data_IF_742384979349
#
_entry.id   IF_742384979349
#
_cell.length_a   1.000
_cell.length_b   1.000
_cell.length_c   1.000
_cell.angle_alpha   90.00
_cell.angle_beta   90.00
_cell.angle_gamma   90.00
#
_symmetry.space_group_name_H-M   'P 1'
#
loop_
_entity.id
_entity.type
_entity.pdbx_description
1 polymer ?
#
# COMPACT_ATOMS: atom_id res chain seq x y z
N UNK A 1 -62.44 -20.92 16.33
CA UNK A 1 -62.97 -21.96 15.04
C UNK A 1 -62.22 -21.34 13.62
N UNK A 2 -61.43 -22.60 12.98
CA UNK A 2 -61.14 -22.20 11.71
C UNK A 2 -61.79 -22.00 10.50
N UNK A 3 -61.98 -21.03 9.53
CA UNK A 3 -62.71 -21.34 8.31
C UNK A 3 -61.45 -21.34 6.90
N UNK A 4 -61.73 -22.45 6.31
CA UNK A 4 -60.66 -22.35 5.23
C UNK A 4 -61.06 -21.93 4.03
N UNK A 5 -59.76 -21.66 3.22
CA UNK A 5 -60.28 -22.03 1.75
C UNK A 5 -60.05 -20.61 1.30
N UNK A 6 -59.04 -20.26 0.39
CA UNK A 6 -58.62 -20.12 -0.91
C UNK A 6 -57.35 -20.75 -1.70
N UNK A 7 -57.33 -21.05 -3.02
CA UNK A 7 -56.60 -21.72 -3.89
C UNK A 7 -56.69 -20.20 -4.77
N UNK A 8 -55.24 -20.08 -5.14
CA UNK A 8 -55.17 -19.60 -6.54
C UNK A 8 -53.79 -19.70 -7.23
N UNK A 9 -53.90 -20.63 -8.50
CA UNK A 9 -53.21 -20.90 -9.33
C UNK A 9 -52.83 -20.16 -10.02
N UNK A 10 -51.04 -20.87 -10.78
CA UNK A 10 -50.69 -20.86 -11.81
C UNK A 10 -49.41 -19.44 -12.06
N UNK A 11 -48.64 -19.78 -12.64
CA UNK A 11 -47.50 -19.28 -13.42
C UNK A 11 -45.95 -20.42 -12.70
N UNK A 12 -45.37 -21.06 -14.02
CA UNK A 12 -45.11 -21.09 -15.52
C UNK A 12 -43.79 -21.03 -15.65
N UNK A 13 -43.63 -22.04 -16.25
CA UNK A 13 -42.44 -22.45 -17.07
C UNK A 13 -41.19 -23.15 -16.06
N UNK A 14 -40.80 -24.61 -16.25
CA UNK A 14 -40.40 -25.22 -17.63
C UNK A 14 -38.88 -25.21 -17.27
N UNK A 15 -38.04 -26.30 -16.88
CA UNK A 15 -36.12 -26.57 -16.69
C UNK A 15 -36.59 -26.86 -18.16
N UNK A 16 -35.32 -26.20 -18.82
CA UNK A 16 -35.08 -27.21 -20.49
C UNK A 16 -33.97 -27.32 -20.31
N UNK A 17 -33.03 -28.39 -20.60
CA UNK A 17 -32.62 -29.49 -20.42
C UNK A 17 -31.07 -29.14 -21.64
N UNK A 18 -29.61 -28.55 -21.30
CA UNK A 18 -28.52 -28.23 -22.35
C UNK A 18 -27.64 -28.69 -22.36
N UNK A 19 -27.85 -30.10 -22.36
CA UNK A 19 -27.08 -31.55 -22.88
C UNK A 19 -27.89 -32.15 -24.07
N UNK A 20 -27.54 -31.65 -25.37
CA UNK A 20 -28.11 -32.98 -26.64
C UNK A 20 -27.27 -32.33 -27.69
N UNK A 21 -26.18 -33.18 -27.95
CA UNK A 21 -25.99 -32.60 -29.34
C UNK A 21 -24.14 -33.04 -29.52
N UNK A 22 -23.68 -34.54 -29.16
CA UNK A 22 -22.76 -34.53 -29.51
C UNK A 22 -23.05 -35.50 -30.98
N UNK A 23 -22.14 -35.40 -31.90
CA UNK A 23 -21.35 -36.08 -32.74
C UNK A 23 -22.45 -37.05 -34.32
N UNK A 24 -22.17 -36.37 -35.19
CA UNK A 24 -21.59 -37.29 -36.40
C UNK A 24 -21.17 -36.52 -37.37
N UNK A 25 -19.58 -36.86 -38.00
CA UNK A 25 -19.45 -37.11 -39.20
C UNK A 25 -18.55 -36.18 -40.01
N UNK A 26 -16.98 -36.65 -40.07
CA UNK A 26 -15.74 -35.73 -41.10
C UNK A 26 -15.39 -37.18 -42.22
N UNK A 27 -14.45 -36.52 -42.85
CA UNK A 27 -14.74 -35.94 -44.22
C UNK A 27 -14.66 -36.83 -45.07
N UNK A 28 -14.01 -36.64 -46.78
CA UNK A 28 -13.44 -35.68 -47.43
C UNK A 28 -13.57 -35.52 -49.00
N UNK A 29 -13.76 -34.15 -49.54
CA UNK A 29 -13.28 -33.98 -51.49
C UNK A 29 -11.66 -33.37 -51.78
N UNK A 30 -11.15 -34.09 -52.35
CA UNK A 30 -10.22 -34.23 -52.66
C UNK A 30 -9.40 -33.29 -53.93
N UNK A 31 -7.96 -33.15 -54.58
CA UNK A 31 -7.50 -32.50 -55.08
C UNK A 31 -7.79 -32.78 -56.72
N UNK A 32 -7.77 -31.91 -57.62
CA UNK A 32 -5.93 -32.20 -58.57
C UNK A 32 -5.80 -30.63 -58.91
N UNK A 33 -5.06 -30.77 -59.93
CA UNK A 33 -3.50 -31.28 -60.20
C UNK A 33 -2.58 -30.54 -60.96
N UNK A 34 -1.18 -30.78 -60.95
CA UNK A 34 -0.15 -30.11 -61.76
C UNK A 34 -0.21 -29.36 -63.32
N UNK A 35 0.81 -28.31 -63.10
CA UNK A 35 1.35 -28.51 -64.52
C UNK A 35 2.79 -27.51 -64.10
N UNK A 36 3.72 -26.70 -64.34
CA UNK A 36 4.69 -27.61 -65.32
C UNK A 36 5.89 -26.81 -65.40
N UNK A 37 7.16 -27.08 -65.10
CA UNK A 37 8.55 -26.33 -65.78
C UNK A 37 9.09 -25.37 -65.56
N UNK A 38 10.51 -25.02 -65.03
CA UNK A 38 11.36 -25.56 -65.80
C UNK A 38 12.48 -23.83 -66.34
N UNK A 39 13.01 -23.24 -65.75
CA UNK A 39 14.27 -23.05 -66.39
C UNK A 39 15.37 -23.31 -65.66
N UNK A 40 16.47 -24.00 -66.47
CA UNK A 40 17.80 -24.56 -65.43
C UNK A 40 18.72 -23.61 -66.08
N UNK A 41 19.53 -22.94 -65.43
CA UNK A 41 21.27 -23.01 -66.48
C UNK A 41 22.30 -23.20 -65.18
N UNK A 42 23.33 -23.73 -65.49
CA UNK A 42 24.58 -24.20 -64.61
C UNK A 42 25.71 -23.51 -64.05
N UNK A 43 26.75 -24.05 -63.50
CA UNK A 43 27.37 -23.39 -62.57
C UNK A 43 28.04 -22.44 -63.11
N UNK A 44 29.28 -21.83 -61.98
CA UNK A 44 30.07 -21.08 -61.99
C UNK A 44 31.01 -21.48 -61.03
N UNK A 45 32.14 -22.89 -60.98
CA UNK A 45 32.73 -22.95 -60.30
C UNK A 45 34.33 -21.93 -60.19
N UNK A 46 34.58 -20.98 -59.48
CA UNK A 46 35.93 -20.70 -59.06
C UNK A 46 35.88 -20.52 -57.67
N UNK A 47 37.21 -21.27 -56.77
CA UNK A 47 38.49 -21.05 -55.83
C UNK A 47 38.21 -21.13 -54.42
N UNK A 48 38.33 -21.81 -53.98
CA UNK A 48 38.27 -21.97 -52.28
C UNK A 48 39.69 -20.92 -51.66
N UNK A 49 39.58 -19.73 -51.55
CA UNK A 49 40.34 -19.08 -51.02
C UNK A 49 40.13 -17.75 -50.44
N UNK A 50 38.98 -18.07 -49.01
CA UNK A 50 39.05 -16.60 -47.35
C UNK A 50 38.00 -16.97 -46.78
N UNK A 51 38.27 -17.65 -46.33
CA UNK A 51 37.67 -17.53 -44.43
C UNK A 51 38.74 -16.50 -43.53
N UNK A 52 38.16 -15.51 -44.24
CA UNK A 52 39.08 -14.41 -43.29
C UNK A 52 37.70 -15.05 -41.80
N UNK A 53 38.05 -15.73 -40.78
CA UNK A 53 37.37 -15.96 -39.74
C UNK A 53 37.39 -14.65 -38.78
N UNK A 54 36.32 -14.02 -38.39
CA UNK A 54 35.85 -12.94 -38.03
C UNK A 54 35.51 -13.20 -36.48
N UNK A 55 37.07 -13.18 -36.53
CA UNK A 55 36.65 -13.20 -34.51
C UNK A 55 36.11 -12.23 -33.80
N UNK A 56 34.73 -12.15 -33.65
CA UNK A 56 33.66 -11.29 -32.64
C UNK A 56 34.17 -11.56 -31.08
N UNK A 57 34.88 -10.37 -31.19
CA UNK A 57 35.17 -9.46 -29.52
C UNK A 57 34.30 -9.41 -29.30
N UNK A 58 33.50 -9.12 -28.36
CA UNK A 58 32.22 -8.64 -27.71
C UNK A 58 33.08 -7.23 -27.28
N UNK A 59 32.02 -6.04 -27.69
CA UNK A 59 32.62 -4.72 -26.94
C UNK A 59 32.75 -4.78 -25.43
N UNK A 60 33.73 -4.71 -25.00
CA UNK A 60 33.76 -4.42 -23.20
C UNK A 60 32.91 -3.30 -23.26
N UNK A 61 31.95 -3.36 -22.63
CA UNK A 61 31.19 -2.26 -22.16
C UNK A 61 31.95 -1.77 -21.08
N UNK A 62 32.44 -0.43 -21.25
CA UNK A 62 33.31 0.21 -20.48
C UNK A 62 32.09 1.17 -19.43
N UNK A 63 31.36 1.49 -19.92
CA UNK A 63 30.55 2.04 -19.49
C UNK A 63 29.35 1.77 -18.29
N UNK A 64 29.10 0.48 -17.68
CA UNK A 64 28.27 0.07 -17.26
C UNK A 64 28.98 -0.29 -15.62
N UNK A 65 29.97 -0.05 -15.66
CA UNK A 65 31.02 -0.36 -14.16
C UNK A 65 31.38 1.23 -14.21
N UNK A 66 31.24 1.95 -14.80
CA UNK A 66 31.40 3.20 -14.30
C UNK A 66 30.13 3.93 -13.60
N UNK A 67 28.80 3.58 -14.07
CA UNK A 67 27.77 3.75 -13.57
C UNK A 67 27.33 3.11 -12.11
N UNK A 68 28.26 1.81 -11.82
CA UNK A 68 28.41 1.00 -10.51
C UNK A 68 28.81 1.74 -10.02
N UNK A 69 30.25 1.95 -10.01
CA UNK A 69 31.47 2.41 -9.43
C UNK A 69 30.93 4.21 -8.34
N UNK A 70 30.29 4.93 -9.42
CA UNK A 70 29.42 5.87 -9.20
C UNK A 70 28.35 5.64 -8.00
N UNK A 71 27.29 4.89 -8.08
CA UNK A 71 26.30 4.44 -7.17
C UNK A 71 26.92 4.06 -5.50
N UNK A 72 27.79 3.05 -6.03
CA UNK A 72 28.76 2.80 -4.89
C UNK A 72 29.18 3.62 -4.02
N UNK A 73 29.72 4.37 -4.86
CA UNK A 73 30.75 5.83 -3.93
C UNK A 73 29.73 6.58 -3.87
N UNK A 74 27.76 7.09 -4.06
CA UNK A 74 26.91 7.68 -3.22
C UNK A 74 26.68 6.88 -2.56
N UNK A 75 26.57 5.54 -2.43
CA UNK A 75 26.28 4.75 -1.09
C UNK A 75 26.90 5.04 0.10
N UNK A 76 28.26 4.43 -0.38
CA UNK A 76 28.69 4.94 0.54
C UNK A 76 29.47 6.13 1.28
N UNK A 77 28.89 7.26 0.79
CA UNK A 77 28.94 8.47 1.23
C UNK A 77 28.25 8.99 1.73
N UNK A 78 26.55 8.09 1.52
CA UNK A 78 25.68 8.57 2.48
C UNK A 78 25.37 7.76 4.00
N UNK A 79 26.12 6.55 3.49
CA UNK A 79 26.18 5.99 4.51
C UNK A 79 27.60 6.72 5.50
N UNK A 80 28.25 6.87 5.18
CA UNK A 80 29.67 7.70 6.00
C UNK A 80 28.79 9.12 6.59
N UNK A 81 28.20 9.91 5.54
CA UNK A 81 27.57 11.42 6.35
C UNK A 81 26.58 10.47 7.74
N UNK A 82 25.37 9.77 6.77
CA UNK A 82 24.23 8.89 8.54
C UNK A 82 24.87 8.93 9.55
N UNK A 83 26.50 7.63 9.39
CA UNK A 83 26.65 7.34 10.28
C UNK A 83 27.18 8.24 10.89
N UNK A 84 28.11 8.96 10.79
CA UNK A 84 28.83 10.40 10.98
C UNK A 84 27.91 11.76 11.98
N UNK A 85 26.44 11.44 11.93
CA UNK A 85 25.60 12.81 11.97
C UNK A 85 25.12 11.37 13.46
N UNK A 86 24.60 10.25 13.52
CA UNK A 86 24.33 9.49 14.63
C UNK A 86 25.39 9.63 15.63
N UNK A 87 26.45 9.66 15.03
CA UNK A 87 27.56 9.44 15.94
C UNK A 87 27.88 10.71 16.92
N UNK A 88 27.98 11.80 16.23
CA UNK A 88 27.61 13.15 16.96
C UNK A 88 26.85 13.42 17.56
N UNK A 89 25.40 12.89 17.28
CA UNK A 89 24.28 12.85 18.37
C UNK A 89 24.35 12.14 19.58
N UNK A 90 24.87 10.81 19.44
CA UNK A 90 25.05 9.58 20.51
C UNK A 90 25.98 10.23 21.43
N UNK A 91 27.20 11.32 20.66
CA UNK A 91 28.68 11.58 21.83
C UNK A 91 27.97 13.54 22.62
N UNK A 92 26.78 13.60 21.79
CA UNK A 92 26.02 14.98 22.41
C UNK A 92 24.90 14.72 23.67
N UNK A 93 24.14 13.50 23.59
CA UNK A 93 23.41 13.02 24.32
C UNK A 93 23.81 12.73 25.49
N UNK A 94 25.16 11.49 25.24
CA UNK A 94 26.46 11.07 26.36
C UNK A 94 26.74 12.64 26.94
N UNK A 95 26.72 13.51 26.44
CA UNK A 95 27.62 14.53 27.50
C UNK A 95 26.18 15.21 28.12
N UNK A 96 25.09 15.00 27.96
CA UNK A 96 23.95 16.28 28.42
C UNK A 96 23.61 15.53 30.39
N UNK A 97 24.17 13.89 30.09
CA UNK A 97 23.34 12.87 31.50
C UNK A 97 24.21 13.55 32.50
N UNK A 98 25.27 14.42 32.67
CA UNK A 98 25.96 14.86 33.80
C UNK A 98 25.18 15.98 34.34
N UNK A 99 24.07 16.30 34.94
CA UNK A 99 23.54 17.22 35.83
C UNK A 99 23.22 16.72 37.36
N UNK A 100 23.48 15.80 37.92
CA UNK A 100 23.33 15.79 39.63
C UNK A 100 22.59 17.02 39.82
N UNK A 101 21.32 17.15 40.26
CA UNK A 101 21.22 17.37 41.81
C UNK A 101 19.80 17.01 42.56
N UNK A 102 19.97 16.67 43.13
CA UNK A 102 19.08 16.28 44.00
C UNK A 102 18.11 17.03 45.41
N UNK A 103 17.20 17.09 45.26
CA UNK A 103 16.51 17.95 46.31
C UNK A 103 14.97 17.08 46.82
N UNK A 104 14.99 16.63 48.26
CA UNK A 104 14.08 15.86 48.57
C UNK A 104 12.72 16.88 48.90
N UNK A 105 11.88 17.26 48.19
CA UNK A 105 10.62 17.88 48.05
C UNK A 105 9.75 16.08 49.05
N UNK A 106 9.52 17.08 50.08
CA UNK A 106 7.89 15.94 51.15
C UNK A 106 6.44 15.68 50.25
N UNK A 107 6.62 14.74 50.82
CA UNK A 107 4.77 14.36 50.38
C UNK A 107 4.60 15.28 51.07
N UNK A 108 3.61 16.07 50.57
CA UNK A 108 2.41 17.27 51.19
C UNK A 108 1.85 16.11 52.41
N UNK A 109 1.65 16.11 53.19
CA UNK A 109 0.97 15.62 54.64
C UNK A 109 -0.74 15.93 54.71
N UNK A 110 -1.39 15.74 53.56
CA UNK A 110 -2.85 16.19 54.35
C UNK A 110 -3.48 14.96 55.42
N UNK A 111 -2.59 15.20 56.64
CA UNK A 111 -3.77 14.60 57.82
C UNK A 111 -4.57 16.06 58.08
N UNK A 112 -5.25 16.58 57.62
CA UNK A 112 -6.26 17.90 58.13
C UNK A 112 -7.27 17.32 58.96
N UNK A 113 -7.14 17.60 60.20
CA UNK A 113 -8.40 17.44 61.37
C UNK A 113 -9.86 17.75 61.08
N UNK A 114 -10.07 16.18 60.56
CA UNK A 114 -11.59 16.29 60.82
C UNK A 114 -12.31 16.89 61.83
N UNK A 115 -12.76 18.21 62.15
CA UNK A 115 -13.42 18.38 62.74
C UNK A 115 -15.39 18.10 62.20
N UNK A 116 -16.03 17.60 63.03
CA UNK A 116 -17.08 16.66 63.15
C UNK A 116 -17.89 17.89 62.91
N UNK A 117 -18.89 18.41 61.91
CA UNK A 117 -20.28 18.15 61.48
C UNK A 117 -20.50 18.55 60.47
N UNK A 118 -20.47 17.82 59.11
CA UNK A 118 -21.52 18.12 58.37
C UNK A 118 -21.66 16.60 57.14
N UNK A 119 -22.22 16.34 57.08
CA UNK A 119 -23.18 15.05 56.11
C UNK A 119 -22.07 14.59 55.23
N UNK A 120 -22.28 12.89 54.59
CA UNK A 120 -21.28 12.27 53.79
C UNK A 120 -21.54 12.79 52.55
N UNK A 121 -20.77 13.44 51.97
CA UNK A 121 -20.11 13.42 50.51
C UNK A 121 -20.04 12.20 49.97
N UNK A 122 -20.61 11.55 48.99
CA UNK A 122 -21.11 10.67 48.12
C UNK A 122 -19.56 10.61 47.18
N UNK A 123 -18.82 9.84 47.33
CA UNK A 123 -18.12 9.81 46.34
C UNK A 123 -17.91 9.12 44.98
N UNK A 124 -18.67 10.11 44.21
CA UNK A 124 -18.89 9.82 42.42
C UNK A 124 -17.58 10.16 41.93
N UNK A 125 -16.88 8.96 41.66
CA UNK A 125 -16.25 8.98 40.55
C UNK A 125 -16.63 9.06 39.10
N UNK A 126 -16.64 10.51 38.83
CA UNK A 126 -16.93 10.64 37.46
C UNK A 126 -15.49 11.29 37.12
N UNK A 127 -14.79 10.14 35.95
CA UNK A 127 -13.76 10.35 34.95
C UNK A 127 -13.85 11.86 34.29
N UNK A 128 -13.56 13.05 34.86
CA UNK A 128 -13.46 14.34 34.58
C UNK A 128 -12.02 14.42 34.31
N UNK A 129 -11.36 13.96 33.10
CA UNK A 129 -10.39 15.36 32.28
C UNK A 129 -9.69 15.85 33.17
N UNK A 130 -8.65 15.31 34.03
CA UNK A 130 -7.15 16.42 34.54
C UNK A 130 -6.86 17.16 33.28
N UNK A 131 -7.42 18.19 33.43
CA UNK A 131 -6.92 19.25 32.36
C UNK A 131 -6.01 19.96 33.67
N UNK A 132 -4.89 19.58 33.46
CA UNK A 132 -3.60 20.23 34.13
C UNK A 132 -3.08 21.38 33.14
N UNK A 133 -3.15 22.38 32.78
CA UNK A 133 -3.16 23.57 31.94
C UNK A 133 -1.55 23.84 32.81
N UNK A 134 -0.91 23.49 32.74
CA UNK A 134 0.62 23.76 32.71
C UNK A 134 1.41 23.29 31.33
N UNK A 135 0.48 23.89 29.81
CA UNK A 135 1.23 23.40 28.38
C UNK A 135 1.12 24.79 28.04
N UNK A 136 2.81 24.84 27.85
CA UNK A 136 3.26 24.92 25.99
C UNK A 136 1.93 25.15 25.27
N UNK A 137 1.61 26.04 24.22
CA UNK A 137 0.60 25.44 23.44
C UNK A 137 1.14 24.71 21.98
N UNK A 138 1.95 23.76 22.50
CA UNK A 138 2.55 23.11 21.28
C UNK A 138 2.11 21.60 21.64
N UNK A 139 1.35 21.01 22.86
CA UNK A 139 1.20 19.43 23.08
C UNK A 139 0.04 19.04 23.70
N UNK A 140 -1.33 19.24 21.89
CA UNK A 140 -2.37 18.32 22.38
C UNK A 140 -2.64 17.29 20.65
N UNK A 141 -1.02 17.19 20.00
CA UNK A 141 -1.73 16.13 19.13
C UNK A 141 -1.32 15.15 19.95
N UNK A 142 -2.29 14.13 20.13
CA UNK A 142 -1.73 12.15 20.56
C UNK A 142 -1.89 12.05 19.33
N UNK A 143 -1.00 11.31 18.39
CA UNK A 143 -0.79 10.34 17.45
C UNK A 143 -0.13 8.91 18.06
N UNK A 144 -1.69 8.08 17.78
CA UNK A 144 -1.16 7.34 19.33
C UNK A 144 -0.80 6.00 18.11
N UNK A 145 -0.98 5.50 16.60
CA UNK A 145 -0.74 5.39 15.98
C UNK A 145 1.02 4.99 15.43
N UNK A 146 1.42 6.79 14.97
CA UNK A 146 2.31 7.42 14.71
C UNK A 146 2.57 7.13 12.71
N UNK A 147 1.33 7.31 12.74
CA UNK A 147 0.76 7.31 10.79
C UNK A 147 1.17 9.13 10.45
N UNK A 148 1.36 10.03 11.53
CA UNK A 148 1.36 11.10 11.55
C UNK A 148 -0.39 12.13 11.04
N UNK A 149 -1.27 11.25 11.47
CA UNK A 149 -2.77 12.02 12.00
C UNK A 149 -2.83 11.71 13.00
N UNK A 150 -3.63 12.84 13.56
CA UNK A 150 -3.91 12.51 15.04
C UNK A 150 -5.00 11.76 15.44
N UNK A 151 -5.23 11.30 16.82
CA UNK A 151 -6.07 10.66 17.62
C UNK A 151 -7.83 11.32 17.29
N UNK A 152 -7.57 12.81 17.39
CA UNK A 152 -8.90 13.29 16.88
C UNK A 152 -9.00 13.81 15.53
N UNK A 153 -8.25 13.55 14.73
CA UNK A 153 -8.71 13.34 13.49
C UNK A 153 -8.92 12.31 12.86
N UNK A 154 -8.16 11.22 13.25
CA UNK A 154 -8.84 10.22 13.13
C UNK A 154 -9.71 9.46 13.53
N UNK A 155 -10.22 10.32 14.78
CA UNK A 155 -11.84 10.27 15.40
C UNK A 155 -13.28 10.91 14.48
N UNK A 156 -12.47 12.11 13.61
CA UNK A 156 -13.67 12.67 12.86
C UNK A 156 -13.17 11.96 11.33
N UNK A 157 -12.27 10.94 11.09
CA UNK A 157 -12.44 10.55 9.77
C UNK A 157 -12.85 8.76 10.13
N UNK A 158 -13.15 9.01 11.77
CA UNK A 158 -13.26 7.07 11.66
C UNK A 158 -13.20 6.10 11.56
N UNK A 159 -11.52 6.46 11.54
CA UNK A 159 -10.43 5.50 11.80
C UNK A 159 -10.26 5.08 13.08
N UNK A 160 -9.47 4.15 12.84
CA UNK A 160 -8.68 3.92 14.36
C UNK A 160 -7.61 4.13 14.61
N UNK A 161 -7.02 5.11 16.02
CA UNK A 161 -6.56 5.63 16.67
C UNK A 161 -5.51 4.91 17.08
N UNK A 162 -5.31 3.48 16.99
CA UNK A 162 -4.36 2.62 17.32
C UNK A 162 -3.73 1.43 16.00
N UNK A 163 -4.04 2.34 15.41
CA UNK A 163 -4.06 1.19 13.57
C UNK A 163 -3.77 1.87 12.47
N UNK A 164 -2.50 2.00 11.84
CA UNK A 164 -1.92 2.91 11.07
C UNK A 164 -2.73 2.71 9.56
N UNK A 165 -3.21 1.39 9.31
CA UNK A 165 -4.32 1.58 7.80
C UNK A 165 -5.13 0.57 8.64
N UNK A 166 -6.49 1.45 8.97
CA UNK A 166 -7.57 0.54 9.45
C UNK A 166 -8.65 -0.25 8.55
N UNK A 167 -8.43 -0.17 7.14
CA UNK A 167 -8.84 -1.43 6.38
C UNK A 167 -8.02 -2.63 5.91
N UNK A 168 -6.67 -1.99 5.93
CA UNK A 168 -5.89 -3.27 6.02
C UNK A 168 -5.54 -3.66 4.41
N UNK A 169 -5.91 -2.45 3.92
CA UNK A 169 -5.28 -1.98 1.81
C UNK A 169 -3.94 -2.36 1.70
N UNK A 170 -3.28 -1.50 2.34
CA UNK A 170 -1.82 -1.24 2.37
C UNK A 170 -1.45 0.23 2.21
N UNK A 171 -2.55 1.12 2.04
CA UNK A 171 -2.36 2.93 2.54
C UNK A 171 -2.20 2.88 3.99
N UNK A 172 -1.87 3.74 4.62
CA UNK A 172 -2.22 4.44 5.84
C UNK A 172 -3.44 5.26 5.98
N UNK A 173 -4.42 5.44 6.73
CA UNK A 173 -5.02 6.51 6.64
C UNK A 173 -5.17 7.74 6.48
N UNK A 174 -3.27 8.48 6.84
CA UNK A 174 -3.39 9.50 6.62
C UNK A 174 -3.13 9.63 5.43
N UNK A 175 -2.60 8.83 4.43
CA UNK A 175 -2.22 8.34 3.05
C UNK A 175 -3.50 8.82 2.43
N UNK A 176 -4.63 8.11 2.59
CA UNK A 176 -5.95 8.16 2.15
C UNK A 176 -6.25 9.53 2.60
N UNK A 177 -6.41 10.18 3.43
CA UNK A 177 -7.49 11.17 4.16
C UNK A 177 -6.72 12.32 3.20
N UNK A 178 -5.12 11.95 3.43
CA UNK A 178 -4.17 13.55 2.69
C UNK A 178 -3.60 13.34 1.91
N UNK A 179 -3.85 12.17 0.79
CA UNK A 179 -3.10 12.24 -0.81
C UNK A 179 -3.97 11.66 -1.54
N UNK A 180 -4.52 10.48 -1.39
CA UNK A 180 -5.02 10.00 -2.48
C UNK A 180 -6.57 10.17 -2.05
N UNK A 181 -7.10 11.19 -0.91
CA UNK A 181 -8.54 11.28 -0.56
C UNK A 181 -9.77 9.35 -1.32
N UNK A 182 -9.16 9.04 -0.88
CA UNK A 182 -9.90 7.77 -0.82
C UNK A 182 -10.59 7.31 0.67
N UNK A 183 -11.68 6.54 1.11
CA UNK A 183 -11.97 6.28 2.29
C UNK A 183 -11.31 4.92 2.92
N UNK A 184 -10.70 5.35 4.39
CA UNK A 184 -10.02 4.44 4.74
C UNK A 184 -10.10 3.84 5.86
N UNK A 185 -11.69 3.28 5.56
CA UNK A 185 -12.12 2.09 5.91
C UNK A 185 -12.92 1.10 5.11
N UNK A 186 -13.00 1.18 3.62
CA UNK A 186 -13.26 0.41 2.12
C UNK A 186 -11.56 0.45 1.62
N UNK A 187 -11.26 -0.94 1.62
CA UNK A 187 -9.75 -1.36 0.79
C UNK A 187 -10.23 -0.89 -0.47
N UNK A 188 -11.17 -0.71 -1.54
CA UNK A 188 -11.44 -0.58 -2.95
C UNK A 188 -12.55 0.69 -2.64
N UNK A 189 -12.32 1.62 -2.53
CA UNK A 189 -13.22 2.97 -2.52
C UNK A 189 -13.45 3.61 -3.83
N UNK A 190 -13.48 2.73 -5.07
CA UNK A 190 -14.22 3.09 -6.74
C UNK A 190 -14.91 1.59 -7.13
N UNK A 191 -14.77 0.63 -6.03
CA UNK A 191 -15.37 -0.42 -6.26
C UNK A 191 -15.32 -1.39 -7.58
N UNK A 192 -14.01 -1.29 -7.91
CA UNK A 192 -13.39 -1.54 -9.43
C UNK A 192 -13.07 -2.86 -9.34
N UNK A 193 -12.80 -3.19 -7.99
CA UNK A 193 -12.39 -4.81 -7.48
C UNK A 193 -10.73 -4.94 -6.86
N UNK A 194 -10.08 -3.33 -7.55
CA UNK A 194 -8.54 -3.70 -6.97
C UNK A 194 -8.82 -2.96 -5.51
N UNK A 195 -7.50 -3.18 -4.60
CA UNK A 195 -7.61 -2.28 -3.25
C UNK A 195 -6.65 -1.34 -3.75
N UNK A 196 -7.43 0.02 -2.81
CA UNK A 196 -6.62 1.56 -3.11
C UNK A 196 -5.02 1.17 -3.34
N UNK A 197 -4.25 0.73 -2.24
CA UNK A 197 -3.38 0.20 -2.09
C UNK A 197 -2.00 -0.69 -2.97
N UNK A 198 -3.17 -1.22 -3.56
CA UNK A 198 -3.05 -2.55 -4.31
C UNK A 198 -2.36 -1.52 -5.89
N UNK A 199 -3.32 -0.73 -6.24
CA UNK A 199 -3.92 0.75 -7.26
C UNK A 199 -2.48 1.61 -6.96
N UNK A 200 -2.31 2.05 -5.85
CA UNK A 200 -1.35 2.78 -5.94
C UNK A 200 0.24 2.11 -6.12
N UNK A 201 0.65 1.43 -5.57
CA UNK A 201 1.39 -0.07 -5.57
C UNK A 201 2.01 0.38 -7.41
N UNK A 202 0.97 0.08 -7.69
CA UNK A 202 0.89 -0.10 -9.16
C UNK A 202 1.22 1.01 -10.70
N UNK A 203 0.74 2.57 -9.67
CA UNK A 203 0.96 3.51 -10.26
C UNK A 203 -0.71 3.70 -10.64
N UNK A 204 -1.72 2.90 -10.32
CA UNK A 204 -3.28 3.66 -10.56
C UNK A 204 -4.10 3.98 -9.63
N UNK A 205 -5.06 4.73 -10.14
CA UNK A 205 -5.55 6.02 -9.59
C UNK A 205 -6.80 4.94 -8.54
N UNK A 206 -6.45 5.29 -7.25
CA UNK A 206 -7.19 4.45 -5.89
C UNK A 206 -8.76 4.92 -5.75
N UNK A 207 -9.33 5.90 -6.69
CA UNK A 207 -10.40 6.94 -6.58
C UNK A 207 -11.29 6.95 -8.25
N UNK A 208 -10.95 6.41 -8.83
CA UNK A 208 -11.48 6.64 -10.08
C UNK A 208 -11.90 4.94 -11.16
N UNK A 209 -13.16 4.93 -10.93
CA UNK A 209 -13.77 3.55 -11.60
C UNK A 209 -13.10 3.01 -12.69
N UNK A 210 -12.48 3.53 -13.76
CA UNK A 210 -11.57 2.73 -14.86
C UNK A 210 -10.00 1.86 -13.81
N UNK A 211 -10.15 1.28 -13.98
CA UNK A 211 -8.88 0.24 -13.55
C UNK A 211 -7.52 0.61 -14.37
N UNK A 212 -7.54 1.12 -15.27
CA UNK A 212 -6.57 1.82 -16.44
C UNK A 212 -6.14 3.26 -16.05
N UNK A 213 -6.85 4.05 -15.71
CA UNK A 213 -6.38 5.22 -15.27
C UNK A 213 -5.33 5.51 -14.10
N UNK A 214 -3.93 6.16 -14.93
CA UNK A 214 -3.03 6.46 -14.11
C UNK A 214 -2.64 7.66 -13.24
N UNK A 215 -1.98 7.00 -11.83
CA UNK A 215 -1.81 8.23 -11.04
C UNK A 215 -1.17 9.60 -11.69
N UNK A 216 -0.30 9.51 -12.51
CA UNK A 216 0.36 9.99 -13.32
C UNK A 216 0.25 10.24 -14.94
N UNK A 217 -0.99 10.74 -15.63
CA UNK A 217 -0.96 10.78 -16.82
C UNK A 217 -0.51 12.42 -16.98
N UNK A 218 0.77 11.68 -18.01
CA UNK A 218 1.52 12.84 -19.02
C UNK A 218 0.46 13.70 -19.89
N UNK A 219 0.42 14.91 -19.79
CA UNK A 219 -0.51 15.49 -20.95
C UNK A 219 0.32 15.29 -22.33
N UNK A 220 -0.04 15.07 -22.99
CA UNK A 220 0.25 14.50 -24.96
C UNK A 220 0.72 15.82 -25.25
#
# INVERSE_FOLDING_TARGET
MPTSSNLNQNSGGEIEDIFAGADTGQPPVALPTEVSAAVVNEPVLDDPASQTKSTYTPPVDTGRRKRLFLLIAIVIGSLLLLGGIAWAVMYWVKSSNNSGDNTNASPLNINSAVNENQSPINIVVNTNTTTNSNTNPADTFIDSDHDGLSDQEELIANTNPKKKDTDDDGLSDREEVRVYLTDPRNPDTDDDGYADGTEVANFYHPNDPDPKKRLFDLPN
#
